data_IF_917208282825
#
_entry.id   IF_917208282825
#
_cell.length_a   1.000
_cell.length_b   1.000
_cell.length_c   1.000
_cell.angle_alpha   90.00
_cell.angle_beta   90.00
_cell.angle_gamma   90.00
#
_symmetry.space_group_name_H-M   'P 1'
#
loop_
_entity.id
_entity.type
_entity.pdbx_description
1 polymer ?
#
# COMPACT_ATOMS: atom_id res chain seq x y z
N UNK A 1 30.95 13.71 -4.53
CA UNK A 1 29.79 13.45 -3.59
C UNK A 1 29.05 15.14 -3.52
N UNK A 2 28.32 15.42 -3.54
CA UNK A 2 27.29 16.60 -2.73
C UNK A 2 27.57 16.35 -1.41
N UNK A 3 27.64 16.50 -0.78
CA UNK A 3 26.75 16.37 0.96
C UNK A 3 25.82 17.09 0.93
N UNK A 4 24.74 16.34 0.46
CA UNK A 4 23.27 16.33 1.07
C UNK A 4 23.23 17.29 2.21
N UNK A 5 22.51 18.54 2.66
CA UNK A 5 22.55 18.78 3.81
C UNK A 5 20.92 18.72 4.36
N UNK A 6 21.19 18.13 5.90
CA UNK A 6 19.83 17.85 6.07
C UNK A 6 19.19 19.55 6.78
N UNK A 7 18.88 20.15 6.04
CA UNK A 7 17.85 21.24 6.34
C UNK A 7 16.85 21.06 7.17
N UNK A 8 16.92 21.33 8.49
CA UNK A 8 15.32 21.84 8.80
C UNK A 8 14.27 22.58 8.52
N UNK A 9 12.94 21.84 8.20
CA UNK A 9 12.15 22.84 7.03
C UNK A 9 11.27 22.90 8.18
N UNK A 10 10.49 22.19 9.06
CA UNK A 10 9.27 22.65 10.20
C UNK A 10 9.88 22.20 11.49
N UNK A 11 9.62 22.68 12.54
CA UNK A 11 9.81 21.90 13.86
C UNK A 11 8.09 22.18 14.63
N UNK A 12 7.96 20.85 15.05
CA UNK A 12 6.82 20.67 15.80
C UNK A 12 6.12 21.39 16.70
N UNK A 13 5.46 22.13 17.13
CA UNK A 13 4.45 22.92 18.40
C UNK A 13 4.52 22.43 19.61
N UNK A 14 5.06 22.34 20.47
CA UNK A 14 5.49 21.78 21.95
C UNK A 14 6.38 20.64 21.83
N UNK A 15 7.38 20.32 20.80
CA UNK A 15 8.29 19.72 20.89
C UNK A 15 9.96 19.86 21.58
N UNK A 16 10.33 19.00 21.87
CA UNK A 16 11.56 19.29 22.22
C UNK A 16 12.84 19.89 21.45
N UNK A 17 12.46 20.05 20.05
CA UNK A 17 12.97 20.70 18.98
C UNK A 17 12.63 21.95 18.93
N UNK A 18 11.42 22.31 19.46
CA UNK A 18 10.90 23.93 20.02
C UNK A 18 11.71 24.38 21.37
N UNK A 19 11.50 23.66 22.22
CA UNK A 19 12.32 23.89 24.02
C UNK A 19 13.47 23.79 23.53
N UNK A 20 14.57 23.58 22.78
CA UNK A 20 15.81 23.89 22.48
C UNK A 20 16.26 25.18 21.28
N UNK A 21 15.36 25.64 21.02
CA UNK A 21 15.39 26.97 20.39
C UNK A 21 15.97 26.34 18.93
N UNK A 22 15.72 25.19 18.45
CA UNK A 22 15.81 24.81 17.02
C UNK A 22 15.02 25.30 15.85
N UNK A 23 15.25 25.65 14.80
CA UNK A 23 14.52 26.87 13.91
C UNK A 23 14.37 26.14 12.37
N UNK A 24 13.42 26.28 12.04
CA UNK A 24 13.12 26.45 10.09
C UNK A 24 14.45 26.60 9.83
N UNK A 25 15.32 26.14 8.91
CA UNK A 25 16.36 26.63 8.26
C UNK A 25 17.68 26.28 8.76
N UNK A 26 17.73 24.92 9.82
CA UNK A 26 18.99 24.82 10.57
C UNK A 26 19.88 23.39 9.78
N UNK A 27 20.50 23.70 9.80
CA UNK A 27 21.41 22.05 9.43
C UNK A 27 21.57 21.13 10.49
N UNK A 28 20.67 20.19 10.75
CA UNK A 28 21.70 19.01 11.57
C UNK A 28 22.67 18.38 11.00
N UNK A 29 23.60 18.40 11.44
CA UNK A 29 25.35 18.12 11.31
C UNK A 29 25.39 16.28 11.88
N UNK A 30 25.22 15.77 13.05
CA UNK A 30 25.21 14.86 13.85
C UNK A 30 24.80 14.60 14.71
N UNK A 31 24.22 13.29 15.67
CA UNK A 31 23.67 12.74 16.56
C UNK A 31 24.78 11.80 17.08
N UNK A 32 25.09 11.52 18.66
CA UNK A 32 26.08 11.27 19.42
C UNK A 32 27.38 10.98 18.02
N UNK A 33 27.98 12.12 17.58
CA UNK A 33 28.86 12.12 17.32
C UNK A 33 28.93 11.25 15.94
N UNK A 34 27.81 10.87 15.45
CA UNK A 34 27.72 10.24 14.59
C UNK A 34 26.89 10.97 13.41
N UNK A 35 27.52 10.95 11.77
CA UNK A 35 27.01 11.70 10.96
C UNK A 35 25.79 10.96 10.38
N UNK A 36 24.45 11.50 10.12
CA UNK A 36 23.29 11.25 9.40
C UNK A 36 23.72 11.06 7.77
N UNK A 37 23.75 10.14 7.16
CA UNK A 37 23.47 9.99 5.96
C UNK A 37 22.13 10.00 5.54
N UNK A 38 21.10 9.51 5.61
CA UNK A 38 19.81 9.39 5.08
C UNK A 38 18.57 9.35 6.68
N UNK A 39 17.62 9.07 6.62
CA UNK A 39 16.40 8.97 7.61
C UNK A 39 16.99 8.38 8.52
N UNK A 40 17.57 6.90 8.03
CA UNK A 40 16.57 5.84 9.02
C UNK A 40 18.14 5.70 10.11
N UNK A 41 19.13 6.66 10.08
CA UNK A 41 20.69 7.42 10.47
C UNK A 41 19.72 7.62 11.40
N UNK A 42 19.14 8.86 11.22
CA UNK A 42 18.10 10.14 12.14
C UNK A 42 17.24 9.25 12.75
N UNK A 43 16.45 8.49 12.56
CA UNK A 43 15.52 7.77 12.87
C UNK A 43 15.98 6.43 13.98
N UNK A 44 17.45 5.39 13.84
CA UNK A 44 17.97 5.09 14.58
C UNK A 44 18.55 5.75 15.96
N UNK A 45 19.30 7.14 15.65
CA UNK A 45 20.21 7.81 16.28
C UNK A 45 19.44 8.97 17.50
N UNK A 46 17.80 8.76 17.13
CA UNK A 46 17.48 9.73 18.03
C UNK A 46 16.45 8.79 18.96
N UNK A 47 16.71 7.44 18.31
CA UNK A 47 15.92 6.24 19.94
C UNK A 47 16.74 5.81 20.64
N UNK A 48 17.11 7.05 21.34
CA UNK A 48 18.07 6.65 22.81
C UNK A 48 17.34 7.99 23.67
N UNK A 49 17.82 7.35 25.12
CA UNK A 49 17.51 8.37 26.28
C UNK A 49 18.24 9.55 26.67
N UNK A 50 19.73 9.50 25.98
CA UNK A 50 20.43 10.60 26.31
C UNK A 50 21.28 10.70 24.84
N UNK A 51 21.03 11.96 24.13
CA UNK A 51 21.66 12.61 22.60
C UNK A 51 22.40 13.64 22.62
N UNK A 52 23.54 13.61 22.14
CA UNK A 52 24.20 14.84 21.75
C UNK A 52 24.11 15.10 20.17
N UNK A 53 22.98 16.13 19.87
CA UNK A 53 22.98 16.97 18.77
C UNK A 53 23.27 18.15 18.33
N UNK A 54 24.52 18.01 17.19
CA UNK A 54 25.20 19.05 16.76
C UNK A 54 24.19 19.69 15.23
N UNK A 55 23.77 20.96 15.47
CA UNK A 55 23.52 21.84 14.94
C UNK A 55 24.00 22.98 14.15
N UNK A 56 23.73 23.26 12.81
CA UNK A 56 24.37 24.62 12.34
C UNK A 56 23.19 25.72 12.26
N UNK A 57 23.38 26.96 13.20
CA UNK A 57 22.15 27.94 12.45
C UNK A 57 22.61 28.34 11.53
N UNK A 58 21.43 28.96 10.85
CA UNK A 58 21.35 29.51 9.73
C UNK A 58 22.89 30.87 9.69
N UNK A 59 22.86 31.22 11.06
CA UNK A 59 23.90 32.42 11.25
C UNK A 59 25.31 31.58 10.74
N UNK A 60 25.27 30.85 10.84
CA UNK A 60 26.76 29.56 10.59
C UNK A 60 27.48 29.15 12.14
N UNK A 61 26.96 29.76 12.78
CA UNK A 61 26.87 28.72 14.61
C UNK A 61 26.87 27.57 14.66
N UNK A 62 27.53 26.75 15.16
CA UNK A 62 27.18 25.34 15.50
C UNK A 62 26.86 25.45 16.64
N UNK A 63 26.17 24.47 17.20
CA UNK A 63 25.27 24.44 18.64
C UNK A 63 25.36 23.01 19.04
N UNK A 64 26.26 22.82 19.81
CA UNK A 64 25.76 21.23 20.38
C UNK A 64 24.94 21.28 21.97
N UNK A 65 23.51 20.26 21.68
CA UNK A 65 22.87 20.13 22.36
C UNK A 65 23.09 18.95 23.40
N UNK A 66 22.55 18.65 24.44
CA UNK A 66 22.64 17.58 25.16
C UNK A 66 21.23 17.35 25.45
N UNK A 67 20.36 16.45 25.30
CA UNK A 67 18.87 16.07 25.09
C UNK A 67 18.88 14.88 26.19
N UNK A 68 17.99 14.64 26.97
CA UNK A 68 17.76 14.09 27.73
C UNK A 68 16.09 13.68 27.73
N UNK A 69 15.39 12.58 27.05
CA UNK A 69 14.05 12.40 26.34
C UNK A 69 13.42 10.88 27.10
N UNK A 70 12.71 10.62 26.77
CA UNK A 70 11.85 9.19 26.64
C UNK A 70 12.67 8.53 25.82
N UNK A 71 12.79 6.80 26.12
CA UNK A 71 13.20 6.36 24.42
C UNK A 71 11.66 5.87 23.68
N UNK A 72 12.09 6.00 22.59
CA UNK A 72 11.50 6.68 21.55
C UNK A 72 10.60 7.80 21.82
N UNK A 73 10.71 9.14 22.14
CA UNK A 73 9.99 10.44 22.14
C UNK A 73 11.17 10.98 20.80
N UNK A 74 10.05 11.51 19.71
CA UNK A 74 11.10 11.94 18.63
C UNK A 74 11.23 13.87 18.86
N UNK A 75 12.49 14.21 18.51
CA UNK A 75 12.73 15.33 18.88
C UNK A 75 11.68 16.39 18.11
N UNK A 76 10.86 15.82 17.15
CA UNK A 76 9.94 17.21 16.33
C UNK A 76 10.60 18.01 15.40
N UNK A 77 11.42 17.21 14.65
CA UNK A 77 12.17 17.77 13.38
C UNK A 77 11.55 17.00 12.41
N UNK A 78 11.37 18.11 11.00
CA UNK A 78 11.03 17.75 9.96
C UNK A 78 11.74 17.77 9.04
N UNK A 79 12.80 17.52 7.90
CA UNK A 79 13.26 17.51 7.15
C UNK A 79 12.65 18.34 5.51
N UNK A 80 13.24 18.49 4.88
CA UNK A 80 12.68 19.61 3.63
C UNK A 80 12.51 18.22 2.55
N UNK A 81 13.16 17.37 2.91
CA UNK A 81 13.30 16.26 2.12
C UNK A 81 12.88 14.73 3.25
N UNK A 82 11.86 14.23 3.79
CA UNK A 82 11.58 13.10 4.43
C UNK A 82 12.50 12.05 4.12
N UNK A 83 13.02 11.50 3.70
CA UNK A 83 14.48 10.59 3.13
C UNK A 83 15.56 11.26 3.41
N UNK A 84 15.49 12.65 3.67
CA UNK A 84 17.02 12.96 3.61
C UNK A 84 18.23 12.93 2.74
N UNK A 85 17.69 12.42 1.58
CA UNK A 85 18.61 12.05 0.61
C UNK A 85 17.46 12.08 -0.27
N UNK A 86 18.26 11.93 -1.72
CA UNK A 86 17.40 11.81 -3.14
C UNK A 86 16.44 10.57 -3.39
N UNK A 87 15.07 10.35 -3.60
CA UNK A 87 14.90 9.60 -4.47
C UNK A 87 15.46 8.42 -4.77
N UNK A 88 15.43 7.21 -4.76
CA UNK A 88 16.27 6.02 -6.01
C UNK A 88 15.32 5.36 -6.51
N UNK A 89 15.41 5.92 -8.11
CA UNK A 89 14.30 5.41 -8.83
C UNK A 89 14.77 3.86 -8.91
N UNK A 90 13.46 3.15 -9.66
CA UNK A 90 13.83 1.63 -9.90
C UNK A 90 14.90 1.81 -11.33
N UNK A 91 15.42 0.47 -11.41
CA UNK A 91 16.47 0.51 -12.30
C UNK A 91 15.92 -1.23 -13.20
N UNK A 92 14.87 -1.72 -12.47
CA UNK A 92 14.00 -2.70 -13.66
C UNK A 92 13.35 -2.09 -14.62
N UNK A 93 13.11 -3.14 -15.70
CA UNK A 93 12.10 -3.01 -16.38
C UNK A 93 11.62 -4.30 -16.70
N UNK A 94 10.38 -4.23 -15.20
CA UNK A 94 9.77 -5.61 -15.02
C UNK A 94 8.60 -6.05 -16.45
N UNK A 95 8.47 -7.40 -16.72
CA UNK A 95 7.87 -7.49 -17.53
C UNK A 95 5.92 -7.49 -17.27
N UNK A 96 6.03 -7.25 -16.27
CA UNK A 96 4.56 -6.68 -14.94
C UNK A 96 4.60 -5.46 -14.87
N UNK A 97 5.19 -4.79 -14.90
CA UNK A 97 5.60 -3.46 -14.19
C UNK A 97 4.09 -2.61 -14.75
N UNK A 98 3.16 -2.10 -13.39
CA UNK A 98 1.95 -1.23 -13.53
C UNK A 98 2.42 -0.31 -14.43
N UNK A 99 3.49 0.52 -13.69
CA UNK A 99 3.89 1.52 -14.10
C UNK A 99 4.03 1.99 -15.86
N UNK A 100 4.54 0.76 -16.27
CA UNK A 100 5.17 1.03 -17.80
C UNK A 100 4.11 1.15 -18.80
N UNK A 101 2.46 0.48 -17.66
CA UNK A 101 1.61 0.19 -19.14
C UNK A 101 0.11 1.06 -18.24
N UNK A 102 1.00 2.48 -17.76
CA UNK A 102 0.05 3.56 -17.35
C UNK A 102 -0.43 3.95 -18.42
N UNK A 103 -1.71 4.81 -18.78
CA UNK A 103 -2.18 5.85 -19.82
C UNK A 103 -1.39 6.93 -20.37
N UNK A 104 -1.37 7.23 -21.61
CA UNK A 104 -0.33 9.00 -21.29
C UNK A 104 -0.86 9.90 -21.12
N UNK A 105 -0.14 11.01 -20.65
CA UNK A 105 -0.29 12.03 -20.22
C UNK A 105 -1.30 12.22 -18.68
N UNK A 106 -1.04 11.42 -17.32
CA UNK A 106 -1.51 11.55 -16.15
C UNK A 106 -0.11 12.40 -15.98
N UNK A 107 -0.18 12.81 -14.55
CA UNK A 107 0.49 13.69 -13.66
C UNK A 107 1.84 12.29 -13.58
N UNK A 108 3.16 13.52 -13.37
CA UNK A 108 4.11 12.93 -13.79
C UNK A 108 4.64 12.12 -12.78
N UNK A 109 4.24 12.21 -11.42
CA UNK A 109 4.64 11.26 -9.81
C UNK A 109 4.19 9.72 -10.04
N UNK A 110 2.59 9.73 -10.97
CA UNK A 110 2.64 8.33 -11.35
C UNK A 110 3.30 7.31 -12.10
N UNK A 111 4.04 8.38 -12.97
CA UNK A 111 5.01 7.46 -13.40
C UNK A 111 6.59 7.17 -13.13
N UNK A 112 6.58 7.66 -11.57
CA UNK A 112 8.12 7.44 -10.80
C UNK A 112 7.86 5.98 -10.52
N UNK A 113 8.95 5.16 -10.99
CA UNK A 113 9.25 3.78 -10.37
C UNK A 113 9.56 3.76 -9.30
N UNK A 114 9.57 3.54 -7.95
CA UNK A 114 10.02 3.34 -6.84
C UNK A 114 10.56 1.74 -6.54
N UNK A 115 11.70 1.84 -5.85
CA UNK A 115 12.39 0.74 -5.58
C UNK A 115 13.67 1.26 -4.45
N UNK A 116 13.40 2.35 -3.87
CA UNK A 116 14.23 2.58 -2.59
C UNK A 116 13.55 1.65 -1.17
N UNK A 117 14.73 1.43 -0.97
CA UNK A 117 14.50 0.55 0.39
C UNK A 117 14.01 1.27 1.09
N UNK A 118 14.31 2.83 1.64
CA UNK A 118 14.05 3.45 2.84
C UNK A 118 12.14 3.52 2.80
N UNK A 119 11.61 3.64 1.71
CA UNK A 119 10.01 3.73 1.76
C UNK A 119 9.47 1.98 2.01
N UNK A 120 10.09 0.98 2.08
CA UNK A 120 9.66 -0.68 3.11
C UNK A 120 9.25 -0.01 4.01
N UNK A 121 10.37 0.80 4.78
CA UNK A 121 10.02 0.51 6.24
C UNK A 121 9.30 1.69 6.37
N UNK A 122 9.30 2.86 5.64
CA UNK A 122 8.50 3.78 6.18
C UNK A 122 7.37 4.27 5.63
N UNK A 123 6.80 3.30 4.75
CA UNK A 123 5.63 3.01 3.61
C UNK A 123 4.75 1.71 3.25
N UNK A 124 5.20 0.55 3.58
CA UNK A 124 5.73 -0.98 3.43
C UNK A 124 5.68 -0.91 2.04
N UNK A 125 6.39 -0.55 1.22
CA UNK A 125 6.59 -0.75 -0.08
C UNK A 125 7.64 -1.68 -0.42
N UNK A 126 6.96 -2.04 -1.94
CA UNK A 126 7.94 -3.41 -2.06
C UNK A 126 9.14 -3.14 -2.60
N UNK A 127 10.16 -3.61 -2.23
CA UNK A 127 12.21 -3.73 -2.83
C UNK A 127 11.96 -4.92 -3.44
N UNK A 128 13.05 -4.86 -4.46
CA UNK A 128 13.14 -6.28 -5.35
C UNK A 128 14.75 -6.74 -4.65
N UNK A 129 15.37 -5.76 -4.17
CA UNK A 129 17.01 -5.32 -3.64
C UNK A 129 17.70 -5.60 -4.69
N UNK A 130 17.10 -5.00 -6.19
CA UNK A 130 18.51 -5.03 -7.14
C UNK A 130 18.91 -3.53 -6.76
N UNK A 131 18.45 -2.78 -6.14
CA UNK A 131 18.95 -1.37 -6.23
C UNK A 131 19.57 -1.16 -4.59
N UNK A 132 19.91 -2.42 -3.74
CA UNK A 132 20.62 -2.33 -2.55
C UNK A 132 22.04 -3.06 -2.24
N UNK A 133 22.89 -2.14 -2.25
CA UNK A 133 24.37 -2.47 -2.00
C UNK A 133 24.36 -3.50 -0.46
N UNK A 134 25.51 -4.07 -0.15
CA UNK A 134 25.98 -4.57 0.42
C UNK A 134 26.00 -3.61 1.73
N UNK A 135 26.32 -2.29 2.05
CA UNK A 135 26.23 -1.40 2.76
C UNK A 135 24.82 -0.84 3.32
N UNK A 136 23.93 -1.07 1.99
CA UNK A 136 22.73 -1.00 2.83
C UNK A 136 22.08 -2.11 3.11
N UNK A 137 22.57 -3.35 3.10
CA UNK A 137 22.45 -4.30 3.40
C UNK A 137 22.70 -4.82 5.27
N UNK A 138 24.22 -4.20 5.28
CA UNK A 138 25.05 -4.06 6.55
C UNK A 138 23.98 -2.99 7.39
N UNK A 139 23.74 -2.01 6.98
CA UNK A 139 22.85 -1.09 8.03
C UNK A 139 21.71 -1.79 8.43
N UNK A 140 20.93 -2.50 7.34
CA UNK A 140 19.50 -2.85 8.19
C UNK A 140 19.79 -3.81 9.15
N UNK A 141 20.96 -4.76 9.10
CA UNK A 141 21.18 -5.58 10.30
C UNK A 141 21.56 -4.99 11.68
N UNK A 142 22.25 -4.09 11.44
CA UNK A 142 23.07 -2.99 12.28
C UNK A 142 22.12 -2.54 12.98
N UNK A 143 20.96 -1.74 12.32
CA UNK A 143 19.85 -1.03 13.13
C UNK A 143 18.88 -2.21 12.89
N UNK A 144 18.83 -3.32 13.16
CA UNK A 144 17.89 -4.04 12.96
C UNK A 144 16.15 -3.44 12.64
N UNK A 145 16.30 -3.07 10.93
CA UNK A 145 15.28 -2.67 10.87
C UNK A 145 14.40 -3.68 9.99
N UNK A 146 12.91 -3.95 10.64
CA UNK A 146 12.19 -4.92 10.01
C UNK A 146 10.57 -4.57 10.53
N UNK A 147 9.75 -4.72 9.28
CA UNK A 147 9.34 -5.68 8.89
C UNK A 147 10.43 -4.94 7.55
N UNK A 148 11.04 -6.05 6.57
CA UNK A 148 11.16 -5.70 4.83
C UNK A 148 10.24 -5.86 3.57
N UNK A 149 9.61 -5.32 3.31
CA UNK A 149 8.52 -5.79 2.19
C UNK A 149 9.98 -6.44 1.22
N UNK A 150 9.77 -7.37 0.76
CA UNK A 150 10.78 -8.18 -0.57
C UNK A 150 9.91 -8.55 -1.51
N UNK A 151 9.56 -7.80 -3.30
CA UNK A 151 9.42 -8.05 -4.43
C UNK A 151 10.42 -9.39 -5.03
N UNK A 152 9.71 -11.04 -5.03
CA UNK A 152 10.66 -12.07 -5.01
C UNK A 152 10.34 -12.77 -6.05
N UNK A 153 8.96 -12.34 -6.82
CA UNK A 153 8.92 -13.07 -7.98
C UNK A 153 9.05 -14.01 -8.23
N UNK A 154 10.37 -15.00 -8.40
CA UNK A 154 10.32 -16.31 -8.37
C UNK A 154 11.73 -16.03 -7.88
N UNK A 155 12.17 -17.46 -7.29
CA UNK A 155 13.21 -18.18 -6.54
C UNK A 155 14.32 -18.63 -7.53
N UNK A 156 13.69 -19.01 -8.94
CA UNK A 156 14.92 -18.74 -10.14
C UNK A 156 15.64 -18.38 -10.90
N UNK A 157 16.91 -17.72 -10.16
CA UNK A 157 17.63 -16.78 -10.51
C UNK A 157 17.52 -16.37 -12.23
N UNK A 158 17.50 -17.02 -13.04
CA UNK A 158 17.58 -17.10 -14.60
C UNK A 158 16.07 -16.15 -14.71
N UNK A 159 15.19 -16.95 -14.20
CA UNK A 159 13.79 -16.89 -14.65
C UNK A 159 13.68 -14.97 -14.29
N UNK A 160 14.14 -15.08 -13.01
CA UNK A 160 14.14 -13.58 -12.67
C UNK A 160 14.80 -12.64 -13.08
N UNK A 161 16.08 -12.53 -13.69
CA UNK A 161 16.49 -12.15 -14.33
C UNK A 161 15.73 -11.57 -15.63
N UNK A 162 15.09 -12.34 -15.86
CA UNK A 162 14.20 -12.42 -17.32
C UNK A 162 12.99 -12.06 -17.01
N UNK A 163 12.43 -11.99 -15.91
CA UNK A 163 11.20 -10.73 -15.46
C UNK A 163 11.41 -10.04 -14.96
N UNK A 164 12.44 -9.58 -14.64
CA UNK A 164 12.46 -8.06 -14.09
C UNK A 164 13.39 -7.36 -15.21
N UNK A 165 14.00 -7.76 -16.22
CA UNK A 165 14.88 -7.52 -17.07
C UNK A 165 16.26 -6.82 -16.57
N UNK A 166 16.63 -7.39 -15.27
CA UNK A 166 17.92 -7.06 -15.22
C UNK A 166 18.98 -8.34 -14.59
N UNK A 167 19.98 -7.95 -15.33
CA UNK A 167 21.13 -9.33 -15.30
C UNK A 167 21.65 -9.43 -13.75
N UNK A 168 21.42 -8.15 -12.62
CA UNK A 168 21.36 -8.89 -11.06
C UNK A 168 20.61 -9.17 -10.53
N UNK A 169 19.51 -9.02 -10.77
CA UNK A 169 18.27 -9.79 -10.39
C UNK A 169 18.50 -10.98 -9.82
N UNK A 170 18.86 -11.86 -10.38
CA UNK A 170 19.45 -13.23 -9.69
C UNK A 170 20.30 -13.69 -8.54
N UNK A 171 20.77 -12.49 -7.89
CA UNK A 171 21.98 -12.28 -7.18
C UNK A 171 21.44 -11.86 -5.49
N UNK A 172 19.87 -12.18 -5.72
CA UNK A 172 19.32 -11.38 -4.56
C UNK A 172 19.54 -12.16 -3.01
N UNK A 173 19.37 -13.12 -3.14
CA UNK A 173 19.02 -14.69 -2.21
C UNK A 173 20.52 -14.97 -1.22
N UNK A 174 21.83 -14.19 -1.44
CA UNK A 174 22.66 -14.13 -0.47
C UNK A 174 22.49 -12.67 0.09
N UNK A 175 21.65 -11.88 -0.13
CA UNK A 175 21.14 -10.85 0.56
C UNK A 175 20.27 -11.16 1.66
N UNK A 176 19.40 -11.87 0.51
CA UNK A 176 18.07 -12.42 2.36
C UNK A 176 18.20 -13.86 2.75
N UNK A 177 19.44 -14.02 2.40
CA UNK A 177 20.18 -15.40 3.78
C UNK A 177 20.72 -14.25 5.12
N UNK A 178 21.42 -13.14 4.40
CA UNK A 178 22.22 -12.48 5.77
C UNK A 178 20.86 -11.84 6.69
N UNK A 179 19.91 -11.08 5.55
CA UNK A 179 18.69 -10.80 6.53
C UNK A 179 18.22 -11.64 7.26
N UNK A 180 17.97 -12.98 6.76
CA UNK A 180 17.29 -13.93 7.82
C UNK A 180 18.48 -14.41 8.96
N UNK A 181 19.82 -14.76 8.86
CA UNK A 181 20.58 -14.89 10.13
C UNK A 181 20.56 -13.74 10.76
N UNK A 182 20.39 -12.17 10.99
CA UNK A 182 20.04 -11.61 11.64
C UNK A 182 18.91 -11.79 12.36
N UNK A 183 18.18 -12.32 11.89
CA UNK A 183 16.75 -12.61 12.19
C UNK A 183 15.84 -11.38 11.93
N UNK A 184 15.92 -10.52 10.60
CA UNK A 184 15.26 -9.80 10.44
C UNK A 184 13.87 -10.41 9.99
N UNK A 185 12.89 -9.75 10.09
CA UNK A 185 11.32 -9.83 10.07
C UNK A 185 11.24 -9.91 8.09
N UNK A 186 11.23 -9.93 7.83
CA UNK A 186 10.62 -10.09 6.10
C UNK A 186 8.94 -10.57 5.92
N UNK A 187 8.55 -10.00 4.99
CA UNK A 187 7.27 -10.04 4.12
C UNK A 187 7.53 -10.53 2.51
N UNK A 188 7.34 -10.99 1.86
CA UNK A 188 7.28 -11.21 0.31
C UNK A 188 6.18 -11.23 -0.45
N UNK A 189 6.47 -10.81 -1.82
CA UNK A 189 5.51 -10.86 -2.70
C UNK A 189 5.36 -11.75 -4.27
N UNK A 190 4.64 -11.91 -4.90
CA UNK A 190 4.44 -12.75 -6.05
C UNK A 190 3.38 -12.74 -6.70
N UNK A 191 4.28 -11.38 -7.86
CA UNK A 191 3.41 -11.26 -9.01
C UNK A 191 2.90 -11.92 -10.23
N UNK A 192 2.46 -12.86 -9.54
CA UNK A 192 1.84 -14.37 -11.18
C UNK A 192 1.64 -14.11 -12.01
N UNK A 193 2.59 -14.27 -13.03
CA UNK A 193 2.30 -14.26 -14.71
C UNK A 193 2.48 -15.21 -15.27
N UNK A 194 0.90 -15.41 -16.24
CA UNK A 194 0.47 -17.09 -16.52
C UNK A 194 1.98 -17.71 -17.96
N UNK A 195 2.15 -18.95 -17.91
CA UNK A 195 3.18 -19.44 -18.66
C UNK A 195 4.57 -18.83 -18.09
N UNK A 196 4.82 -18.35 -17.31
CA UNK A 196 5.98 -17.63 -16.77
C UNK A 196 6.61 -18.04 -15.37
N UNK A 197 6.26 -17.79 -14.12
CA UNK A 197 6.35 -17.55 -13.22
C UNK A 197 5.69 -18.46 -12.04
N UNK A 198 3.69 -19.39 -13.15
CA UNK A 198 3.15 -19.93 -11.98
C UNK A 198 3.31 -21.49 -12.33
N UNK A 199 2.62 -22.83 -11.76
CA UNK A 199 2.70 -23.92 -12.01
C UNK A 199 3.48 -24.48 -10.90
N UNK A 200 4.62 -25.46 -11.63
CA UNK A 200 5.88 -25.62 -10.80
C UNK A 200 6.99 -24.39 -10.41
N UNK A 201 7.23 -23.22 -11.11
CA UNK A 201 7.71 -22.38 -10.62
C UNK A 201 7.55 -21.69 -9.61
N UNK A 202 5.88 -21.59 -9.68
CA UNK A 202 5.35 -21.02 -7.70
C UNK A 202 5.71 -22.34 -7.17
N UNK A 203 5.57 -23.58 -7.46
CA UNK A 203 5.58 -24.51 -6.23
C UNK A 203 6.67 -24.46 -5.78
N UNK A 204 8.32 -24.76 -6.86
CA UNK A 204 9.18 -23.97 -6.31
C UNK A 204 9.69 -22.87 -5.45
N UNK A 205 9.07 -21.74 -5.81
CA UNK A 205 9.80 -20.58 -5.13
C UNK A 205 8.38 -20.70 -3.91
N UNK A 206 7.83 -21.38 -3.56
CA UNK A 206 7.04 -21.57 -2.03
C UNK A 206 7.86 -22.64 -1.15
N UNK A 207 8.45 -23.42 -1.88
CA UNK A 207 9.36 -24.39 -0.89
C UNK A 207 10.48 -23.71 -1.08
N UNK A 208 11.39 -22.93 -2.01
CA UNK A 208 12.69 -22.87 -1.74
C UNK A 208 12.60 -21.23 -0.74
N UNK A 209 11.44 -20.83 -0.61
CA UNK A 209 10.91 -19.52 0.63
C UNK A 209 10.40 -20.25 1.95
N UNK A 210 9.77 -21.03 1.78
CA UNK A 210 9.68 -21.48 3.30
C UNK A 210 10.71 -21.87 3.99
N UNK A 211 12.06 -21.73 3.58
CA UNK A 211 13.14 -21.96 4.28
C UNK A 211 13.76 -21.21 5.10
N UNK A 212 12.96 -19.46 4.82
CA UNK A 212 13.21 -18.37 5.66
C UNK A 212 12.26 -18.34 6.53
N UNK A 213 11.20 -18.98 7.05
CA UNK A 213 10.59 -19.34 8.20
C UNK A 213 11.55 -19.26 9.57
N UNK A 214 11.07 -18.64 10.69
CA UNK A 214 10.19 -17.87 10.95
C UNK A 214 9.92 -16.49 10.66
N UNK A 215 11.30 -16.09 10.00
CA UNK A 215 11.88 -14.28 9.85
C UNK A 215 11.32 -13.66 8.44
N UNK A 216 10.62 -14.97 7.33
CA UNK A 216 9.70 -14.61 6.39
C UNK A 216 8.50 -15.03 6.61
N UNK A 217 7.76 -13.96 6.85
CA UNK A 217 6.57 -14.35 7.77
C UNK A 217 5.33 -14.34 7.17
N UNK A 218 5.27 -13.73 5.92
CA UNK A 218 4.28 -13.66 5.16
C UNK A 218 4.60 -13.37 3.38
N UNK A 219 3.72 -14.10 2.55
CA UNK A 219 4.16 -14.16 1.40
C UNK A 219 2.53 -13.65 0.36
N UNK A 220 2.50 -12.55 -0.07
CA UNK A 220 1.35 -12.69 -0.70
C UNK A 220 1.53 -13.18 -2.41
N UNK A 221 0.31 -14.14 -2.98
CA UNK A 221 -0.04 -13.93 -4.48
C UNK A 221 -0.74 -13.13 -5.28
N UNK A 222 -0.31 -11.87 -5.85
CA UNK A 222 -1.44 -11.44 -6.45
C UNK A 222 -1.59 -11.88 -8.21
N UNK A 223 -2.53 -11.33 -9.03
CA UNK A 223 -2.16 -11.85 -10.15
C UNK A 223 -1.29 -10.54 -10.81
N UNK A 224 -1.03 -10.46 -12.22
CA UNK A 224 -0.55 -9.54 -13.14
C UNK A 224 -1.76 -8.86 -13.50
N UNK A 225 -2.16 -7.56 -12.86
CA UNK A 225 -3.01 -6.83 -13.45
C UNK A 225 -2.29 -6.06 -14.79
N UNK A 226 -3.30 -6.08 -15.75
CA UNK A 226 -3.20 -5.77 -17.00
C UNK A 226 -4.10 -4.51 -17.59
N UNK A 227 -3.48 -3.42 -17.57
CA UNK A 227 -4.72 -2.24 -18.15
C UNK A 227 -4.90 -2.26 -19.89
N UNK A 228 -5.27 -1.75 -20.79
CA UNK A 228 -5.18 -1.92 -22.21
C UNK A 228 -3.95 -0.52 -22.93
N UNK A 229 -2.99 -0.56 -22.15
CA UNK A 229 -2.42 0.38 -22.72
C UNK A 229 -0.73 -0.43 -22.83
N UNK A 230 -0.88 -1.62 -23.33
CA UNK A 230 0.61 -2.78 -23.10
C UNK A 230 1.08 -2.61 -24.65
N UNK A 231 0.90 -1.87 -25.37
CA UNK A 231 1.28 -1.80 -26.89
C UNK A 231 3.00 -1.51 -26.60
N UNK A 232 3.51 -2.66 -27.10
CA UNK A 232 4.66 -3.33 -27.14
C UNK A 232 5.48 -3.38 -25.87
N UNK A 233 4.43 -3.87 -25.29
CA UNK A 233 5.09 -4.53 -23.83
C UNK A 233 5.67 -5.93 -23.99
N UNK A 234 6.23 -6.79 -23.05
CA UNK A 234 5.68 -8.24 -22.73
C UNK A 234 4.65 -8.61 -23.34
N UNK A 235 3.98 -9.68 -24.28
CA UNK A 235 2.61 -9.95 -24.20
C UNK A 235 2.48 -10.93 -22.74
N UNK A 236 1.50 -10.60 -21.97
CA UNK A 236 0.85 -11.31 -21.06
C UNK A 236 -0.38 -11.74 -21.41
N UNK A 237 -0.86 -12.59 -20.89
CA UNK A 237 -2.12 -13.68 -20.90
C UNK A 237 -2.62 -13.50 -19.51
N UNK A 238 -4.33 -12.93 -19.45
CA UNK A 238 -4.71 -12.97 -18.15
C UNK A 238 -4.78 -14.62 -17.76
N UNK A 239 -5.61 -14.65 -16.52
CA UNK A 239 -5.87 -16.08 -15.56
C UNK A 239 -7.35 -16.08 -16.03
N UNK A 240 -7.38 -17.21 -16.19
CA UNK A 240 -9.25 -18.07 -16.08
C UNK A 240 -9.23 -18.36 -15.02
N UNK A 241 -10.77 -18.71 -15.15
CA UNK A 241 -11.12 -19.46 -13.65
C UNK A 241 -10.58 -20.65 -13.00
N UNK A 242 -10.38 -21.68 -14.63
CA UNK A 242 -9.49 -23.14 -14.22
C UNK A 242 -7.91 -22.62 -13.40
N UNK A 243 -7.05 -21.51 -14.20
CA UNK A 243 -6.24 -21.45 -13.78
C UNK A 243 -5.93 -21.15 -12.53
N UNK A 244 -6.86 -19.96 -12.03
CA UNK A 244 -7.01 -19.50 -10.34
C UNK A 244 -7.43 -20.78 -9.46
N UNK A 245 -8.21 -21.78 -10.06
CA UNK A 245 -8.59 -22.73 -8.83
C UNK A 245 -7.55 -23.64 -8.99
N UNK A 246 -6.33 -24.07 -9.76
CA UNK A 246 -5.15 -24.52 -9.56
C UNK A 246 -4.11 -23.62 -8.48
N UNK A 247 -4.15 -22.45 -9.05
CA UNK A 247 -3.23 -21.56 -7.90
C UNK A 247 -4.10 -22.10 -6.15
N UNK A 248 -5.12 -21.87 -6.22
CA UNK A 248 -5.30 -21.63 -4.80
C UNK A 248 -5.46 -23.25 -4.37
N UNK A 249 -5.75 -24.45 -5.05
CA UNK A 249 -5.05 -25.70 -5.16
C UNK A 249 -4.09 -26.17 -3.97
N UNK A 250 -3.08 -25.37 -5.18
CA UNK A 250 -1.25 -25.53 -4.90
C UNK A 250 -1.30 -24.54 -3.47
N UNK A 251 -1.72 -23.21 -2.96
CA UNK A 251 -1.28 -22.55 -1.92
C UNK A 251 -2.09 -22.80 -0.59
N UNK A 252 -3.21 -23.74 -0.70
CA UNK A 252 -3.59 -24.20 -0.11
C UNK A 252 -2.92 -25.79 0.62
N UNK A 253 -2.85 -26.17 -0.33
CA UNK A 253 -1.68 -27.64 -0.11
C UNK A 253 -0.59 -26.78 0.73
N UNK A 254 0.19 -25.60 0.58
CA UNK A 254 1.12 -25.53 1.11
C UNK A 254 0.88 -24.80 2.93
N UNK A 255 -0.02 -24.09 2.88
CA UNK A 255 -0.53 -23.71 4.06
C UNK A 255 -1.03 -24.67 4.71
N UNK A 256 -1.71 -25.70 4.45
CA UNK A 256 -1.80 -27.44 5.55
C UNK A 256 -0.74 -27.38 6.07
N UNK A 257 0.54 -27.60 4.84
CA UNK A 257 1.54 -27.90 5.29
C UNK A 257 2.75 -27.28 6.46
N UNK A 258 2.35 -26.09 5.92
CA UNK A 258 3.45 -24.76 6.81
C UNK A 258 2.39 -24.50 7.92
N UNK A 259 1.21 -24.96 8.17
CA UNK A 259 0.45 -24.16 9.17
C UNK A 259 0.90 -25.56 10.52
N UNK A 260 1.06 -26.97 10.21
CA UNK A 260 0.96 -27.98 10.82
C UNK A 260 2.82 -28.08 11.49
N UNK A 261 3.78 -27.15 11.34
CA UNK A 261 4.89 -27.42 11.83
C UNK A 261 5.04 -25.91 12.56
N UNK A 262 4.64 -25.11 11.58
CA UNK A 262 5.35 -23.62 12.22
C UNK A 262 3.96 -22.33 12.51
N UNK A 263 2.94 -23.08 12.80
CA UNK A 263 1.43 -22.40 13.26
C UNK A 263 1.24 -21.28 12.43
N UNK A 264 1.61 -21.09 10.86
CA UNK A 264 1.84 -20.04 10.07
C UNK A 264 1.25 -20.27 8.94
N UNK A 265 0.12 -19.62 8.30
CA UNK A 265 0.21 -20.05 7.29
C UNK A 265 1.30 -19.87 5.67
N UNK A 266 1.95 -18.31 5.92
CA UNK A 266 2.57 -17.75 5.49
C UNK A 266 2.52 -17.50 4.07
N UNK A 267 2.00 -18.55 3.20
CA UNK A 267 1.60 -18.14 1.68
C UNK A 267 0.05 -17.67 1.81
N UNK A 268 -0.39 -16.28 0.88
CA UNK A 268 -1.57 -15.79 1.03
C UNK A 268 -2.02 -15.43 -0.15
N UNK A 269 -2.89 -15.93 -0.75
CA UNK A 269 -3.24 -15.45 -2.45
C UNK A 269 -4.41 -14.10 -2.18
N UNK A 270 -4.43 -13.14 -2.74
CA UNK A 270 -5.26 -12.14 -2.75
C UNK A 270 -7.05 -12.65 -3.11
N UNK A 271 -7.57 -11.70 -2.81
CA UNK A 271 -8.88 -11.70 -2.83
C UNK A 271 -9.74 -11.90 -4.25
N UNK A 272 -8.84 -11.27 -5.21
CA UNK A 272 -8.52 -11.47 -6.61
C UNK A 272 -8.73 -12.75 -7.13
N UNK A 273 -8.21 -13.72 -6.84
CA UNK A 273 -8.33 -15.41 -6.67
C UNK A 273 -9.00 -15.91 -6.73
N UNK A 274 -9.90 -16.22 -5.35
CA UNK A 274 -11.02 -16.81 -4.84
C UNK A 274 -12.42 -15.58 -5.77
N UNK A 275 -12.28 -15.01 -6.27
CA UNK A 275 -13.35 -14.21 -6.86
C UNK A 275 -13.23 -14.55 -8.46
N UNK A 276 -11.99 -14.65 -8.65
CA UNK A 276 -12.10 -15.07 -9.91
C UNK A 276 -11.89 -16.74 -10.08
N UNK A 277 -11.56 -17.46 -9.21
CA UNK A 277 -12.05 -18.99 -9.40
C UNK A 277 -13.72 -19.44 -8.84
N UNK A 278 -14.34 -18.22 -8.23
CA UNK A 278 -15.90 -18.26 -7.70
C UNK A 278 -15.84 -19.08 -6.57
N UNK A 279 -14.49 -19.17 -5.75
CA UNK A 279 -14.62 -20.01 -4.10
C UNK A 279 -14.69 -18.71 -3.13
N UNK A 280 -15.38 -19.41 -1.71
CA UNK A 280 -15.53 -18.39 -0.86
C UNK A 280 -13.70 -17.97 -0.25
N UNK A 281 -13.99 -16.64 0.12
CA UNK A 281 -12.50 -16.25 1.12
C UNK A 281 -12.14 -17.11 2.38
N UNK A 282 -11.23 -17.57 2.80
CA UNK A 282 -10.57 -18.20 4.08
C UNK A 282 -11.67 -17.69 4.96
N UNK A 283 -11.33 -18.05 5.87
CA UNK A 283 -11.41 -17.24 7.42
C UNK A 283 -10.59 -16.63 8.07
N UNK A 284 -10.59 -15.68 8.94
CA UNK A 284 -10.05 -14.61 9.57
C UNK A 284 -9.12 -15.49 9.38
N UNK A 285 -9.15 -16.61 10.52
CA UNK A 285 -8.19 -16.76 11.46
C UNK A 285 -6.78 -17.35 10.31
N UNK A 286 -7.30 -17.56 9.08
CA UNK A 286 -6.33 -18.08 8.08
C UNK A 286 -5.69 -17.14 7.11
N UNK A 287 -5.41 -16.06 7.79
CA UNK A 287 -4.97 -14.60 7.21
C UNK A 287 -3.70 -14.23 8.03
N UNK A 288 -3.30 -14.75 9.43
CA UNK A 288 -1.79 -14.77 9.90
C UNK A 288 -1.81 -12.97 10.45
N UNK A 289 -3.02 -12.56 10.60
CA UNK A 289 -3.20 -10.88 11.25
C UNK A 289 -2.75 -9.73 10.37
N UNK A 290 -3.61 -10.29 9.04
CA UNK A 290 -3.72 -9.41 7.83
C UNK A 290 -2.20 -8.86 7.68
N UNK A 291 -0.98 -9.52 7.42
CA UNK A 291 0.49 -8.46 6.90
C UNK A 291 0.32 -8.21 5.39
N UNK A 292 -0.48 -8.65 4.70
CA UNK A 292 -0.83 -8.16 3.12
C UNK A 292 -1.85 -7.72 2.58
N UNK A 293 -2.56 -6.94 3.72
CA UNK A 293 -3.71 -6.35 3.35
C UNK A 293 -3.70 -5.05 1.95
N UNK A 294 -2.67 -4.61 2.00
CA UNK A 294 -2.22 -3.50 1.17
C UNK A 294 -1.80 -4.00 -0.33
N UNK A 295 -1.61 -5.62 -0.18
CA UNK A 295 -1.55 -6.58 -1.26
C UNK A 295 -2.88 -7.14 -1.74
N UNK A 296 -4.09 -6.56 -1.31
CA UNK A 296 -5.19 -7.14 -1.68
C UNK A 296 -5.35 -8.35 -1.19
N UNK A 297 -4.50 -8.81 0.02
CA UNK A 297 -5.12 -9.98 0.77
C UNK A 297 -5.57 -10.11 1.99
N UNK A 298 -7.17 -10.27 1.77
CA UNK A 298 -8.04 -10.22 2.70
C UNK A 298 -8.84 -8.97 3.12
N UNK A 299 -8.67 -7.50 2.16
CA UNK A 299 -9.30 -6.48 2.49
C UNK A 299 -11.11 -6.88 2.63
N UNK A 300 -11.67 -7.31 1.40
CA UNK A 300 -12.92 -7.72 1.20
C UNK A 300 -13.53 -8.71 2.35
N UNK A 301 -12.38 -9.64 2.90
CA UNK A 301 -13.03 -10.65 4.36
C UNK A 301 -13.11 -9.58 5.73
N UNK A 302 -12.10 -8.86 5.41
CA UNK A 302 -11.80 -7.83 6.87
C UNK A 302 -13.06 -6.44 7.06
N UNK A 303 -13.38 -6.21 5.39
CA UNK A 303 -14.45 -5.19 5.40
C UNK A 303 -16.02 -5.90 5.92
N UNK A 304 -16.21 -7.85 5.61
CA UNK A 304 -17.50 -8.05 5.83
C UNK A 304 -17.20 -8.40 7.20
N UNK A 305 -16.26 -8.76 7.90
CA UNK A 305 -15.65 -9.13 9.54
C UNK A 305 -16.98 -7.69 9.86
N UNK A 306 -16.03 -6.67 9.76
CA UNK A 306 -15.87 -5.22 10.38
C UNK A 306 -17.49 -4.52 10.34
N UNK A 307 -18.49 -5.05 8.99
CA UNK A 307 -19.50 -4.51 9.22
C UNK A 307 -20.60 -5.60 9.40
N UNK A 308 -20.24 -6.56 10.08
CA UNK A 308 -21.01 -7.27 10.43
C UNK A 308 -20.63 -7.46 12.11
N UNK A 309 -19.45 -7.24 12.74
CA UNK A 309 -19.51 -6.51 14.43
C UNK A 309 -20.41 -5.42 14.35
N UNK A 310 -20.22 -3.85 13.39
CA UNK A 310 -20.84 -2.80 13.35
C UNK A 310 -22.28 -3.00 13.35
N UNK A 311 -22.75 -4.09 12.48
CA UNK A 311 -24.47 -4.15 12.50
C UNK A 311 -24.68 -4.74 13.78
N UNK A 312 -23.89 -5.78 14.34
CA UNK A 312 -24.66 -6.29 15.21
C UNK A 312 -24.45 -5.17 16.92
N UNK A 313 -23.81 -4.36 16.68
CA UNK A 313 -23.65 -3.91 18.01
C UNK A 313 -24.79 -2.26 17.71
N UNK A 314 -25.61 -2.38 16.76
CA UNK A 314 -26.47 -1.58 16.45
C UNK A 314 -27.91 -1.90 17.00
N UNK A 315 -29.36 -0.90 17.35
CA UNK A 315 -30.00 -1.60 17.29
C UNK A 315 -30.76 -1.17 16.20
N UNK A 316 -31.58 -2.38 16.06
CA UNK A 316 -32.43 -2.10 14.47
C UNK A 316 -33.55 -0.80 14.42
N UNK A 317 -33.71 -0.53 13.19
CA UNK A 317 -34.97 0.71 13.34
C UNK A 317 -35.80 0.64 11.78
N UNK A 318 -36.57 1.33 12.12
CA UNK A 318 -37.35 1.50 10.46
C UNK A 318 -37.29 2.93 9.16
N UNK A 319 -35.60 3.05 9.55
CA UNK A 319 -35.08 4.26 8.82
C UNK A 319 -35.17 3.90 7.54
N UNK A 320 -35.79 4.52 6.46
CA UNK A 320 -36.00 4.76 5.29
C UNK A 320 -35.14 5.41 4.50
N UNK A 321 -34.01 4.47 3.78
CA UNK A 321 -33.12 5.77 2.74
C UNK A 321 -33.26 4.67 1.69
N UNK A 322 -33.05 5.68 0.62
CA UNK A 322 -32.85 4.97 -0.90
C UNK A 322 -31.34 6.02 -1.39
N UNK A 323 -30.01 4.90 -1.38
CA UNK A 323 -28.89 5.49 -2.28
C UNK A 323 -28.13 4.31 -3.00
N UNK A 324 -27.02 4.89 -3.58
CA UNK A 324 -26.02 4.38 -4.66
C UNK A 324 -24.97 4.43 -3.97
N UNK A 325 -24.48 2.64 -4.47
CA UNK A 325 -22.89 2.67 -3.78
C UNK A 325 -22.27 2.35 -5.20
N UNK A 326 -20.94 3.18 -5.79
CA UNK A 326 -20.60 2.82 -6.94
C UNK A 326 -18.61 2.13 -6.50
N UNK A 327 -18.67 1.10 -7.29
CA UNK A 327 -17.24 0.64 -6.84
C UNK A 327 -16.67 -0.44 -7.98
N UNK A 328 -15.60 -0.76 -7.73
CA UNK A 328 -14.94 -1.85 -8.66
C UNK A 328 -15.58 -3.03 -9.13
N UNK A 329 -15.95 -3.53 -10.18
CA UNK A 329 -16.13 -4.50 -10.34
C UNK A 329 -15.93 -5.55 -9.53
N UNK A 330 -14.89 -6.02 -8.77
CA UNK A 330 -14.42 -6.85 -8.22
C UNK A 330 -15.21 -7.17 -6.63
N UNK A 331 -15.30 -6.00 -6.23
CA UNK A 331 -15.97 -5.53 -5.12
C UNK A 331 -17.78 -5.36 -5.08
N UNK A 332 -18.18 -4.93 -6.00
CA UNK A 332 -19.48 -4.84 -6.18
C UNK A 332 -20.22 -6.11 -5.70
N UNK A 333 -20.25 -7.26 -5.89
CA UNK A 333 -21.61 -8.79 -5.63
C UNK A 333 -21.08 -8.95 -3.85
N UNK A 334 -19.54 -8.61 -3.32
CA UNK A 334 -19.38 -8.25 -1.95
C UNK A 334 -20.30 -6.94 -1.40
N UNK A 335 -20.21 -6.12 -1.38
CA UNK A 335 -21.17 -4.83 -1.48
C UNK A 335 -22.35 -4.69 -0.79
N UNK A 336 -22.92 -5.56 -2.31
CA UNK A 336 -24.39 -5.90 -2.19
C UNK A 336 -24.83 -6.91 -1.30
N UNK A 337 -24.22 -7.56 -1.18
CA UNK A 337 -24.03 -8.93 -0.08
C UNK A 337 -24.03 -7.91 1.51
N UNK A 338 -23.29 -7.48 1.61
CA UNK A 338 -23.14 -6.22 2.87
C UNK A 338 -24.12 -5.17 3.37
N UNK A 339 -24.74 -4.88 1.84
CA UNK A 339 -25.94 -4.29 2.27
C UNK A 339 -27.13 -5.14 2.58
N UNK A 340 -27.16 -5.96 1.84
CA UNK A 340 -27.93 -7.17 2.20
C UNK A 340 -28.45 -7.94 3.36
N UNK A 341 -27.09 -7.64 4.36
CA UNK A 341 -26.75 -8.61 5.75
C UNK A 341 -27.33 -7.29 6.54
N UNK A 342 -26.69 -5.48 6.35
CA UNK A 342 -27.44 -4.42 6.98
C UNK A 342 -28.88 -4.38 7.00
N UNK A 343 -29.59 -4.90 5.86
CA UNK A 343 -30.85 -4.48 5.31
C UNK A 343 -32.31 -5.73 6.57
N UNK A 344 -30.99 -6.92 7.32
CA UNK A 344 -31.57 -8.12 8.00
C UNK A 344 -31.89 -7.05 9.24
N UNK A 345 -31.49 -5.71 9.33
CA UNK A 345 -31.70 -5.06 10.97
C UNK A 345 -32.32 -3.70 10.82
N UNK A 346 -32.35 -3.10 9.52
CA UNK A 346 -32.73 -1.93 8.92
C UNK A 346 -33.56 -2.25 7.84
N UNK A 347 -34.87 -2.67 7.41
CA UNK A 347 -35.68 -3.42 6.65
C UNK A 347 -35.84 -2.34 5.39
N UNK A 348 -35.69 -1.11 5.90
CA UNK A 348 -36.57 0.20 5.02
C UNK A 348 -35.32 0.45 4.25
N UNK A 349 -33.92 0.37 4.47
CA UNK A 349 -33.06 0.82 3.36
C UNK A 349 -32.33 0.01 2.61
N UNK A 350 -32.47 0.49 1.28
CA UNK A 350 -32.46 0.27 0.30
C UNK A 350 -30.96 0.64 -0.71
N UNK A 351 -29.99 -0.11 -0.96
CA UNK A 351 -28.53 0.72 -1.81
C UNK A 351 -28.73 -0.46 -2.89
N UNK A 352 -29.12 0.46 -4.11
CA UNK A 352 -28.21 -0.09 -5.70
C UNK A 352 -26.70 0.27 -5.39
N UNK A 353 -26.29 -1.15 -6.39
CA UNK A 353 -24.64 -1.22 -6.48
C UNK A 353 -24.42 -1.19 -7.39
N UNK A 354 -23.54 -0.01 -8.22
CA UNK A 354 -23.24 0.35 -9.32
C UNK A 354 -21.80 -0.10 -9.46
N UNK A 355 -21.18 -1.39 -9.96
CA UNK A 355 -20.51 -1.44 -10.69
C UNK A 355 -19.54 -1.03 -12.18
N UNK A 356 -18.73 0.11 -11.58
CA UNK A 356 -18.08 0.35 -12.54
C UNK A 356 -17.13 -0.08 -13.41
N UNK A 357 -17.48 -0.42 -14.73
CA UNK A 357 -16.68 -0.57 -16.01
C UNK A 357 -15.38 0.42 -15.97
N UNK A 358 -14.19 -0.13 -15.50
CA UNK A 358 -13.14 0.79 -16.36
C UNK A 358 -12.72 1.01 -17.93
N UNK A 359 -13.44 1.94 -18.35
CA UNK A 359 -12.82 1.99 -20.11
C UNK A 359 -11.24 3.14 -19.64
N UNK A 360 -10.92 3.66 -18.98
CA UNK A 360 -9.88 4.40 -18.98
C UNK A 360 -8.80 3.49 -18.98
N UNK A 361 -8.28 2.79 -17.82
CA UNK A 361 -7.36 1.46 -17.69
C UNK A 361 -7.44 0.65 -19.29
N UNK A 362 -8.97 0.09 -18.99
CA UNK A 362 -9.39 -1.25 -19.49
C UNK A 362 -10.21 -1.94 -18.59
N UNK A 363 -10.97 -2.89 -19.27
CA UNK A 363 -11.89 -3.52 -18.52
C UNK A 363 -11.49 -4.90 -17.75
N UNK A 364 -9.96 -4.98 -17.97
CA UNK A 364 -9.48 -6.04 -17.40
C UNK A 364 -8.88 -5.21 -15.95
N UNK A 365 -9.06 -4.16 -15.54
CA UNK A 365 -9.03 -3.45 -14.57
C UNK A 365 -10.45 -3.30 -13.77
N UNK A 366 -10.40 -3.83 -12.61
CA UNK A 366 -11.92 -4.05 -11.66
C UNK A 366 -11.47 -3.66 -10.45
N UNK A 367 -10.60 -3.25 -10.29
CA UNK A 367 -10.28 -2.66 -8.58
C UNK A 367 -11.20 -1.16 -8.51
N UNK A 368 -11.45 -0.64 -7.15
CA UNK A 368 -12.23 0.52 -7.11
C UNK A 368 -10.86 1.67 -7.13
N UNK A 369 -9.57 1.41 -6.49
CA UNK A 369 -8.74 2.34 -6.66
C UNK A 369 -8.04 2.87 -8.10
N UNK A 370 -8.64 2.31 -8.96
CA UNK A 370 -8.00 2.55 -10.37
C UNK A 370 -9.86 2.96 -11.07
N UNK A 371 -10.51 3.24 -10.30
CA UNK A 371 -11.49 4.02 -11.02
C UNK A 371 -11.39 5.66 -11.53
N UNK A 372 -11.74 6.15 -12.30
CA UNK A 372 -11.63 7.63 -12.46
C UNK A 372 -12.65 8.29 -12.39
N UNK A 373 -12.84 9.41 -12.30
CA UNK A 373 -14.03 10.85 -12.60
C UNK A 373 -14.62 10.15 -13.80
N UNK A 374 -14.25 10.30 -14.72
CA UNK A 374 -14.88 10.23 -16.31
C UNK A 374 -15.82 8.83 -16.49
N UNK A 375 -15.20 7.58 -15.43
CA UNK A 375 -15.69 6.82 -15.70
C UNK A 375 -16.76 5.88 -14.83
N UNK A 376 -16.66 7.21 -13.75
CA UNK A 376 -17.74 6.85 -12.76
C UNK A 376 -19.13 8.11 -13.44
N UNK A 377 -18.46 9.18 -13.67
CA UNK A 377 -19.74 10.10 -14.43
C UNK A 377 -20.49 9.39 -15.48
N UNK A 378 -19.59 8.77 -16.58
CA UNK A 378 -20.37 8.41 -17.96
C UNK A 378 -20.91 7.13 -17.80
N UNK A 379 -20.96 6.37 -16.49
CA UNK A 379 -21.85 5.53 -16.07
C UNK A 379 -23.22 5.56 -15.41
N UNK A 380 -22.75 6.77 -14.38
CA UNK A 380 -24.23 7.16 -13.52
C UNK A 380 -25.00 8.23 -13.94
N UNK A 381 -24.64 9.14 -14.95
CA UNK A 381 -25.48 10.60 -15.13
C UNK A 381 -26.73 10.43 -15.59
N UNK A 382 -27.32 9.03 -16.11
CA UNK A 382 -28.29 8.44 -16.44
C UNK A 382 -29.40 7.26 -15.51
N UNK A 383 -28.45 7.00 -14.68
CA UNK A 383 -29.17 6.23 -13.35
C UNK A 383 -30.03 7.18 -12.09
N UNK A 384 -30.88 6.30 -11.66
CA UNK A 384 -31.52 7.06 -10.52
C UNK A 384 -30.86 6.83 -9.59
N UNK A 385 -30.12 7.47 -8.85
CA UNK A 385 -29.23 7.39 -7.93
C UNK A 385 -29.52 7.27 -6.40
N UNK A 386 -30.39 7.80 -6.04
CA UNK A 386 -31.64 8.17 -4.93
C UNK A 386 -30.72 9.05 -4.42
N UNK A 387 -30.66 9.38 -3.00
CA UNK A 387 -30.40 10.34 -2.10
C UNK A 387 -29.07 10.64 -2.21
N UNK A 388 -27.97 9.83 -2.32
CA UNK A 388 -26.39 10.29 -2.38
C UNK A 388 -26.33 9.09 -2.90
N UNK A 389 -24.83 9.03 -3.23
CA UNK A 389 -23.30 8.53 -3.89
C UNK A 389 -22.65 7.97 -2.83
N UNK A 390 -22.38 6.87 -2.51
CA UNK A 390 -21.39 6.16 -1.90
C UNK A 390 -20.09 5.79 -2.39
N UNK A 391 -19.04 6.08 -2.38
CA UNK A 391 -18.08 5.73 -3.14
C UNK A 391 -16.54 5.35 -1.99
N UNK A 392 -15.87 4.33 -2.32
CA UNK A 392 -14.91 4.17 -1.07
C UNK A 392 -13.39 5.27 -1.74
N UNK A 393 -13.19 5.44 -0.47
CA UNK A 393 -12.10 6.34 -0.45
C UNK A 393 -10.63 6.35 -1.32
N UNK A 394 -10.67 4.96 -1.27
CA UNK A 394 -9.44 4.59 -2.30
C UNK A 394 -9.57 4.59 -3.96
N UNK A 395 -10.87 5.44 -4.38
CA UNK A 395 -11.38 5.86 -5.55
C UNK A 395 -10.47 7.33 -5.47
N UNK A 396 -10.02 7.99 -4.19
CA UNK A 396 -9.72 9.12 -4.63
C UNK A 396 -7.94 9.40 -3.90
N UNK A 397 -7.47 10.23 -4.68
CA UNK A 397 -5.64 10.33 -3.82
C UNK A 397 -6.03 10.12 -2.17
N UNK A 398 -4.98 9.73 -1.77
CA UNK A 398 -4.83 9.77 -0.25
C UNK A 398 -5.05 11.32 0.22
N UNK A 399 -5.86 11.60 1.21
CA UNK A 399 -5.76 13.08 2.02
C UNK A 399 -6.62 14.45 1.05
N UNK A 400 -7.16 13.42 -0.47
CA UNK A 400 -7.41 14.69 -1.31
C UNK A 400 -8.98 14.41 -1.96
N UNK A 401 -9.60 15.38 -2.49
CA UNK A 401 -11.17 15.07 -2.98
C UNK A 401 -10.80 14.83 -4.28
N UNK A 402 -9.81 14.60 -5.27
CA UNK A 402 -9.38 14.58 -6.55
C UNK A 402 -9.02 13.14 -7.23
N UNK A 403 -10.11 12.49 -8.06
CA UNK A 403 -10.20 11.25 -8.54
C UNK A 403 -8.07 11.02 -9.68
N UNK A 404 -8.11 9.77 -9.70
CA UNK A 404 -7.17 9.65 -10.45
C UNK A 404 -7.03 10.90 -11.70
N UNK A 405 -7.73 11.11 -12.46
CA UNK A 405 -7.67 11.92 -14.18
C UNK A 405 -7.87 13.21 -13.45
N UNK A 406 -7.39 13.74 -12.11
CA UNK A 406 -7.95 15.15 -11.68
C UNK A 406 -9.19 15.01 -11.85
N UNK A 407 -10.19 14.77 -11.75
CA UNK A 407 -11.76 15.39 -11.75
C UNK A 407 -11.50 15.48 -10.36
N UNK A 408 -12.51 16.38 -9.83
CA UNK A 408 -12.77 16.71 -8.39
C UNK A 408 -13.85 15.93 -7.90
N UNK A 409 -14.04 15.50 -6.11
CA UNK A 409 -15.20 15.00 -5.93
C UNK A 409 -16.68 15.79 -6.41
N UNK A 410 -16.41 17.63 -6.35
CA UNK A 410 -17.06 18.53 -6.28
C UNK A 410 -17.39 18.72 -7.72
N UNK A 411 -16.96 18.43 -8.63
CA UNK A 411 -16.75 18.31 -10.56
C UNK A 411 -18.24 17.11 -10.90
N UNK A 412 -17.45 15.76 -9.85
CA UNK A 412 -18.40 14.99 -10.02
C UNK A 412 -20.02 15.07 -9.45
N UNK A 413 -20.39 15.39 -8.74
CA UNK A 413 -21.44 16.05 -7.82
C UNK A 413 -22.25 16.89 -9.00
N UNK A 414 -21.63 17.82 -8.89
CA UNK A 414 -22.01 18.60 -10.28
C UNK A 414 -22.69 17.84 -11.73
N UNK A 415 -21.54 17.40 -11.93
CA UNK A 415 -22.10 16.53 -13.48
C UNK A 415 -23.54 15.66 -13.14
N UNK A 416 -22.92 14.91 -11.99
CA UNK A 416 -24.42 13.68 -11.38
C UNK A 416 -25.56 14.30 -10.82
N UNK A 417 -25.06 15.42 -10.50
CA UNK A 417 -26.57 16.27 -9.69
C UNK A 417 -27.08 15.59 -8.33
N UNK A 418 -25.67 15.02 -8.03
CA UNK A 418 -25.81 14.01 -6.40
C UNK A 418 -24.99 14.37 -5.43
N UNK A 419 -25.43 14.13 -3.94
CA UNK A 419 -24.06 14.31 -3.14
C UNK A 419 -23.01 12.79 -3.35
N UNK A 420 -21.69 13.43 -3.44
CA UNK A 420 -21.58 12.16 -2.78
C UNK A 420 -20.67 12.18 -1.29
N UNK A 421 -20.55 10.46 -1.13
CA UNK A 421 -19.96 10.76 0.17
C UNK A 421 -18.63 9.73 0.07
N UNK A 422 -18.09 9.89 0.42
CA UNK A 422 -16.28 9.33 0.51
C UNK A 422 -16.73 8.42 2.01
N UNK A 423 -16.39 7.03 1.44
CA UNK A 423 -16.40 5.81 2.60
C UNK A 423 -15.00 5.52 2.85
N UNK A 424 -14.83 5.78 4.28
CA UNK A 424 -13.45 4.97 4.58
C UNK A 424 -13.35 3.71 4.29
N UNK A 425 -12.00 3.10 4.46
CA UNK A 425 -11.48 1.81 4.28
C UNK A 425 -12.16 0.91 5.62
N UNK A 426 -12.75 1.32 6.30
CA UNK A 426 -13.02 0.23 7.88
C UNK A 426 -14.83 -0.31 7.68
N UNK A 427 -14.97 -1.31 7.77
CA UNK A 427 -16.33 -1.79 7.81
C UNK A 427 -17.56 -0.43 8.64
N UNK A 428 -17.45 -0.36 10.02
CA UNK A 428 -17.73 0.99 10.62
C UNK A 428 -18.75 2.54 10.07
N UNK A 429 -17.52 2.51 9.19
CA UNK A 429 -17.70 3.57 8.42
C UNK A 429 -18.88 3.49 7.13
N UNK A 430 -18.97 2.36 6.81
CA UNK A 430 -19.77 1.92 5.83
C UNK A 430 -21.01 1.39 6.12
N UNK A 431 -20.81 1.22 7.63
CA UNK A 431 -22.55 0.86 8.50
C UNK A 431 -22.74 2.21 8.30
N UNK A 432 -22.64 3.19 8.90
CA UNK A 432 -22.49 4.36 9.07
C UNK A 432 -23.01 5.79 8.16
N UNK A 433 -22.38 4.89 6.81
CA UNK A 433 -23.00 5.80 5.67
C UNK A 433 -23.53 5.24 5.35
N UNK A 434 -24.30 3.80 5.89
CA UNK A 434 -25.63 3.43 5.10
C UNK A 434 -26.87 3.74 5.74
N UNK A 435 -26.74 3.79 7.11
CA UNK A 435 -27.93 3.64 8.20
C UNK A 435 -27.67 5.37 8.52
N UNK A 436 -26.87 6.00 8.86
CA UNK A 436 -26.78 7.44 9.48
C UNK A 436 -27.42 8.76 8.22
N UNK A 437 -27.74 9.73 8.97
CA UNK A 437 -28.62 11.00 8.18
C UNK A 437 -26.67 11.85 8.30
N UNK A 438 -26.11 11.58 8.79
CA UNK A 438 -24.69 12.10 9.38
C UNK A 438 -24.46 11.79 7.61
N UNK A 439 -24.17 12.69 6.70
CA UNK A 439 -22.78 12.68 5.75
C UNK A 439 -21.57 12.92 6.28
N UNK A 440 -21.04 11.81 6.48
CA UNK A 440 -19.49 12.28 7.04
C UNK A 440 -18.59 13.13 5.98
N UNK A 441 -19.06 14.34 6.36
CA UNK A 441 -18.18 15.99 5.76
C UNK A 441 -16.79 15.51 5.99
N UNK A 442 -16.28 14.43 6.00
CA UNK A 442 -14.63 14.78 6.41
C UNK A 442 -14.14 14.00 5.18
N UNK A 443 -13.90 14.87 4.51
CA UNK A 443 -13.10 14.84 3.25
C UNK A 443 -11.44 15.30 3.39
N UNK A 444 -11.01 14.50 4.54
CA UNK A 444 -9.57 14.67 5.39
C UNK A 444 -9.51 13.17 6.12
N UNK A 445 -8.77 12.42 5.05
CA UNK A 445 -8.39 11.13 5.89
C UNK A 445 -7.00 11.89 6.93
N UNK A 446 -7.33 11.04 8.19
CA UNK A 446 -6.51 11.00 9.15
C UNK A 446 -4.96 10.54 8.62
N UNK A 447 -3.93 11.63 7.95
CA UNK A 447 -2.92 10.75 7.14
C UNK A 447 -2.27 9.89 8.51
N UNK A 448 -1.75 8.64 8.27
CA UNK A 448 -0.83 7.81 8.77
C UNK A 448 0.82 8.05 8.27
N UNK A 449 0.69 8.06 7.11
CA UNK A 449 1.70 8.90 6.51
C UNK A 449 1.49 9.32 5.34
N UNK A 450 2.09 10.37 5.46
CA UNK A 450 2.77 11.54 4.13
C UNK A 450 3.50 11.28 3.37
N UNK A 451 3.02 11.36 2.39
CA UNK A 451 3.87 11.37 1.00
C UNK A 451 4.18 12.80 0.39
N UNK A 452 5.64 12.89 0.58
CA UNK A 452 6.15 14.07 0.58
C UNK A 452 5.56 14.39 -1.27
N UNK A 453 4.99 15.69 -0.68
CA UNK A 453 4.59 16.14 -2.10
C UNK A 453 5.92 16.39 -2.90
N UNK A 454 6.09 15.98 -3.58
CA UNK A 454 7.77 16.37 -4.94
C UNK A 454 7.09 17.61 -5.78
N UNK A 455 5.94 18.26 -5.65
CA UNK A 455 5.29 19.10 -6.45
C UNK A 455 6.22 20.30 -6.19
N UNK A 456 7.03 20.95 -5.98
CA UNK A 456 8.16 21.80 -5.64
C UNK A 456 9.55 21.44 -6.27
N UNK A 457 9.85 21.05 -7.69
CA UNK A 457 10.92 20.93 -8.04
C UNK A 457 10.90 22.36 -8.44
N UNK A 458 11.61 22.98 -8.07
CA UNK A 458 12.23 24.47 -8.41
C UNK A 458 12.91 24.57 -9.82
N UNK A 459 12.53 25.55 -10.28
CA UNK A 459 12.83 26.24 -11.70
C UNK A 459 14.21 27.04 -11.26
N UNK A 460 15.52 25.97 -11.39
CA UNK A 460 16.93 26.71 -11.84
C UNK A 460 17.54 25.76 -12.38
#
# INVERSE_FOLDING_TARGET
>A
MKKNKHIIKMVQPGSIAEELEIEPGDELISINDQKIEDVFDYHYLVNDDYLTVLIRKTNGEEWELEIEKDYEEDLGIEFDNGLMDEYRSCRNNCIFCFIDQMPPGMRETLYFKDDDSRLSFLQGNYVTLTNMSDHDIDRIIKYHLGPINISFQTTNPQLRCKMLHNRFAGDIFPKVQRLYEAGIEMNGQIVLCKGVNDGEELERSIRDLSRYLPHLRSVSIVPVGLSKYRDGLYPLEPFTKEDAQNVLECVHRWQKMLYAEYGLHFIHCSDEWYILAEQSMPPEEQYDGYLQLENGVGMLRLLDTEIREAVQGLEGNDTLRHFSVATGKLAAPYIEKNISYVQEKFPNIHGTVYAIRNDFFGPMITVSGLITGQDLIAQLKDQDLGERLLIPCNMLRAGENVFLDDITVEEAEEALQIKITVVNEDGASFVHAVVDDTILENHKRRQIYEQADCSNCGTT
#
